data_IF_624393198457
#
_entry.id   IF_624393198457
#
_cell.length_a   1.000
_cell.length_b   1.000
_cell.length_c   1.000
_cell.angle_alpha   90.00
_cell.angle_beta   90.00
_cell.angle_gamma   90.00
#
_symmetry.space_group_name_H-M   'P 1'
#
loop_
_entity.id
_entity.type
_entity.pdbx_description
1 polymer ?
#
# COMPACT_ATOMS: atom_id res chain seq x y z
N UNK A 1 34.26 -20.43 -6.91
CA UNK A 1 33.33 -19.42 -8.01
C UNK A 1 32.00 -18.79 -7.52
N UNK A 2 32.04 -18.50 -6.07
CA UNK A 2 31.66 -17.31 -5.68
C UNK A 2 30.09 -17.09 -5.54
N UNK A 3 29.62 -17.97 -4.48
CA UNK A 3 28.26 -17.31 -3.69
C UNK A 3 28.92 -16.46 -2.60
N UNK A 4 29.30 -15.33 -2.90
CA UNK A 4 29.54 -14.30 -1.60
C UNK A 4 28.86 -12.90 -1.77
N UNK A 5 28.24 -12.54 -0.91
CA UNK A 5 27.34 -10.94 -0.54
C UNK A 5 25.87 -11.37 -0.68
N UNK A 6 25.25 -12.24 -0.05
CA UNK A 6 24.16 -11.48 0.69
C UNK A 6 24.34 -11.27 2.28
N UNK A 7 24.60 -9.70 1.70
CA UNK A 7 25.22 -8.96 2.96
C UNK A 7 23.99 -9.01 3.79
N UNK A 8 23.84 -9.82 4.87
CA UNK A 8 23.25 -10.02 6.56
C UNK A 8 23.28 -9.36 6.58
N UNK A 9 22.78 -7.58 6.31
CA UNK A 9 22.49 -6.41 7.30
C UNK A 9 20.74 -6.63 7.62
N UNK A 10 20.79 -7.00 8.95
CA UNK A 10 19.19 -7.64 9.95
C UNK A 10 18.24 -6.99 9.23
N UNK A 11 17.62 -6.53 8.52
CA UNK A 11 16.48 -6.23 7.62
C UNK A 11 15.88 -6.77 7.26
N UNK A 12 14.68 -7.42 6.84
CA UNK A 12 14.27 -8.26 5.75
C UNK A 12 13.98 -7.23 4.68
N UNK A 13 14.46 -8.31 3.37
CA UNK A 13 14.34 -7.30 2.40
C UNK A 13 13.16 -6.88 1.92
N UNK A 14 13.29 -5.27 1.28
CA UNK A 14 11.68 -5.11 1.01
C UNK A 14 11.19 -5.65 -0.27
N UNK A 15 11.60 -6.45 -0.99
CA UNK A 15 11.15 -7.29 -2.15
C UNK A 15 11.96 -8.82 -2.20
N UNK A 16 10.80 -9.65 -2.84
CA UNK A 16 11.57 -11.00 -2.67
C UNK A 16 10.52 -11.73 -3.49
N UNK A 17 11.49 -12.35 -4.64
CA UNK A 17 11.04 -13.15 -6.05
C UNK A 17 10.63 -14.21 -5.26
N UNK A 18 9.85 -14.52 -5.19
CA UNK A 18 8.90 -16.32 -4.76
C UNK A 18 9.25 -17.62 -6.18
N UNK A 19 8.77 -16.86 -7.16
CA UNK A 19 8.90 -17.58 -8.26
C UNK A 19 9.36 -16.50 -9.95
N UNK A 20 9.77 -17.66 -10.84
CA UNK A 20 10.95 -16.99 -12.01
C UNK A 20 12.39 -16.82 -11.14
N UNK A 21 12.97 -16.28 -12.59
CA UNK A 21 13.98 -15.88 -12.88
C UNK A 21 14.09 -14.84 -13.66
N UNK A 22 13.70 -13.68 -13.13
CA UNK A 22 13.64 -12.32 -13.96
C UNK A 22 15.13 -12.03 -14.44
N UNK A 23 15.26 -11.63 -15.19
CA UNK A 23 16.60 -10.63 -15.80
C UNK A 23 17.11 -9.51 -15.20
N UNK A 24 17.90 -8.81 -15.45
CA UNK A 24 18.42 -7.27 -14.53
C UNK A 24 17.22 -6.33 -15.02
N UNK A 25 16.93 -6.05 -16.19
CA UNK A 25 16.26 -5.24 -16.83
C UNK A 25 14.98 -5.54 -16.39
N UNK A 26 14.32 -6.32 -15.83
CA UNK A 26 12.86 -6.50 -15.79
C UNK A 26 12.81 -5.98 -14.35
N UNK A 27 14.11 -6.60 -13.19
CA UNK A 27 14.63 -6.39 -11.71
C UNK A 27 14.52 -5.13 -11.47
N UNK A 28 15.30 -4.37 -12.17
CA UNK A 28 15.47 -2.81 -12.31
C UNK A 28 14.08 -2.39 -12.97
N UNK A 29 13.25 -2.79 -13.63
CA UNK A 29 11.97 -1.81 -14.28
C UNK A 29 11.45 -1.86 -12.90
N UNK A 30 10.69 -3.27 -12.17
CA UNK A 30 10.11 -3.14 -10.93
C UNK A 30 10.13 -2.47 -10.23
N UNK A 31 11.92 -2.46 -9.56
CA UNK A 31 12.35 -1.39 -8.53
C UNK A 31 11.73 -0.46 -8.59
N UNK A 32 12.03 0.23 -10.44
CA UNK A 32 11.85 1.81 -10.43
C UNK A 32 10.19 2.40 -10.09
N UNK A 33 9.17 1.44 -10.78
CA UNK A 33 7.94 1.35 -10.19
C UNK A 33 7.68 1.17 -8.81
N UNK A 34 8.11 0.67 -8.44
CA UNK A 34 8.05 0.84 -6.75
C UNK A 34 8.30 2.00 -6.09
N UNK A 35 9.86 2.57 -6.82
CA UNK A 35 10.20 3.86 -6.39
C UNK A 35 9.38 5.25 -6.55
N UNK A 36 8.95 4.94 -7.70
CA UNK A 36 8.11 6.18 -8.25
C UNK A 36 6.92 5.80 -8.04
N UNK A 37 5.86 5.18 -7.26
CA UNK A 37 4.77 4.41 -6.64
C UNK A 37 5.30 5.98 -5.09
N UNK A 38 6.15 5.08 -4.59
CA UNK A 38 6.45 5.56 -2.86
C UNK A 38 6.71 6.65 -2.75
N UNK A 39 7.38 7.45 -3.71
CA UNK A 39 7.71 8.84 -4.16
C UNK A 39 6.56 9.67 -4.16
N UNK A 40 5.64 9.33 -5.19
CA UNK A 40 4.14 9.93 -5.25
C UNK A 40 2.73 9.54 -4.41
N UNK A 41 3.24 8.55 -2.98
CA UNK A 41 2.12 8.79 -2.26
C UNK A 41 2.92 9.45 -0.97
N UNK A 42 3.97 10.34 -0.91
CA UNK A 42 4.58 11.17 -0.12
C UNK A 42 4.51 12.15 -0.69
N UNK A 43 4.44 12.43 -1.91
CA UNK A 43 4.34 13.96 -2.49
C UNK A 43 2.28 14.16 -2.28
N UNK A 44 1.90 13.33 -2.11
CA UNK A 44 0.50 13.19 -1.91
C UNK A 44 -0.02 13.60 -0.64
N UNK A 45 0.81 13.92 0.61
CA UNK A 45 0.82 14.96 1.75
C UNK A 45 0.40 15.98 1.43
N UNK A 46 -0.39 16.66 0.53
CA UNK A 46 -1.47 17.73 0.55
C UNK A 46 -2.79 17.20 1.51
N UNK A 47 -2.81 18.43 2.21
CA UNK A 47 -3.86 18.11 3.61
C UNK A 47 -5.01 18.04 2.48
N UNK A 48 -5.22 16.68 3.07
CA UNK A 48 -6.97 16.02 2.95
C UNK A 48 -7.57 16.22 3.91
N UNK A 49 -8.84 16.72 3.60
CA UNK A 49 -9.88 17.73 4.44
C UNK A 49 -9.90 16.32 5.45
N UNK A 50 -9.46 16.94 6.61
CA UNK A 50 -9.81 15.77 7.89
C UNK A 50 -11.13 14.83 8.08
N UNK A 51 -10.48 13.69 7.31
CA UNK A 51 -11.57 12.45 7.25
C UNK A 51 -12.16 12.54 8.30
N UNK A 52 -14.10 13.41 7.95
CA UNK A 52 -14.94 12.96 8.95
C UNK A 52 -14.56 11.59 9.53
N UNK A 53 -14.55 11.54 10.82
CA UNK A 53 -14.68 10.16 11.71
C UNK A 53 -15.96 9.23 11.59
N UNK A 54 -15.50 8.16 10.98
CA UNK A 54 -16.81 7.27 10.14
C UNK A 54 -17.24 7.01 11.27
N UNK A 55 -16.92 6.64 12.06
CA UNK A 55 -17.88 6.32 13.58
C UNK A 55 -18.59 7.52 14.09
N UNK A 56 -18.23 8.50 13.56
CA UNK A 56 -19.48 9.97 13.88
C UNK A 56 -20.79 10.18 12.51
N UNK A 57 -20.44 9.27 11.55
CA UNK A 57 -21.34 9.42 10.39
C UNK A 57 -22.66 9.13 11.30
N UNK A 58 -23.36 10.20 10.83
CA UNK A 58 -25.09 10.33 11.24
C UNK A 58 -25.75 9.07 10.47
N UNK A 59 -25.54 8.30 8.70
CA UNK A 59 -25.86 7.32 8.48
C UNK A 59 -25.38 6.13 9.42
N UNK A 60 -24.70 5.89 10.62
CA UNK A 60 -24.65 4.69 10.83
C UNK A 60 -25.67 5.02 11.75
N UNK A 61 -25.71 5.94 12.57
CA UNK A 61 -27.22 6.38 13.77
C UNK A 61 -28.75 6.09 12.90
N UNK A 62 -28.60 6.12 11.42
CA UNK A 62 -29.66 5.75 10.73
C UNK A 62 -29.68 4.41 10.47
N UNK A 63 -29.13 4.09 10.37
CA UNK A 63 -28.85 1.88 9.47
C UNK A 63 -29.09 2.30 8.36
N UNK A 64 -28.85 3.33 7.68
CA UNK A 64 -28.03 3.66 6.39
C UNK A 64 -27.47 2.85 5.41
N UNK A 65 -27.68 2.39 4.29
CA UNK A 65 -27.35 1.11 3.38
C UNK A 65 -25.60 1.91 3.11
N UNK A 66 -24.47 1.47 3.40
CA UNK A 66 -23.34 1.71 2.76
C UNK A 66 -23.31 2.40 1.13
N UNK A 67 -22.80 3.34 1.40
CA UNK A 67 -22.74 4.29 -0.64
C UNK A 67 -21.14 3.41 -0.82
N UNK A 68 -21.37 3.10 -1.94
CA UNK A 68 -19.76 3.05 -2.62
C UNK A 68 -19.18 3.90 -2.82
N UNK A 69 -17.73 4.08 -2.48
CA UNK A 69 -17.00 5.15 -2.37
C UNK A 69 -15.65 5.17 -2.10
N UNK A 70 -14.55 5.63 -1.50
CA UNK A 70 -13.39 5.98 -1.47
C UNK A 70 -13.03 5.24 -0.42
N UNK A 71 -12.44 3.85 -0.09
CA UNK A 71 -12.24 3.51 1.39
C UNK A 71 -13.61 2.65 1.73
N UNK A 72 -14.32 2.53 0.80
CA UNK A 72 -15.77 1.84 1.48
C UNK A 72 -15.22 0.09 1.83
N UNK A 73 -14.66 -0.09 0.75
CA UNK A 73 -13.70 -1.66 1.26
C UNK A 73 -13.44 -2.11 2.45
N UNK A 74 -12.43 -0.95 2.77
CA UNK A 74 -11.52 -1.09 4.00
C UNK A 74 -12.62 -1.02 5.08
N UNK A 75 -13.74 -0.31 5.20
CA UNK A 75 -15.06 -0.13 6.13
C UNK A 75 -15.42 -1.39 6.40
N UNK A 76 -16.21 -2.19 4.80
CA UNK A 76 -16.84 -3.46 5.23
C UNK A 76 -17.09 -4.58 6.18
N UNK A 77 -15.64 -4.50 6.80
CA UNK A 77 -15.59 -5.33 8.22
C UNK A 77 -15.85 -4.67 9.56
N UNK A 78 -16.20 -3.28 9.64
CA UNK A 78 -16.51 -3.16 10.67
C UNK A 78 -18.00 -2.66 10.66
N UNK A 79 -18.91 -3.01 12.33
CA UNK A 79 -20.42 -3.09 12.12
C UNK A 79 -20.75 -1.77 11.85
N UNK A 80 -22.00 -1.68 11.46
CA UNK A 80 -22.51 -0.35 10.85
C UNK A 80 -23.13 0.09 12.06
#
# INVERSE_FOLDING_TARGET
MTGEASDRTGTAPLLRVERGAPDDEELAALATVVAGLASAANSAATESPARRSRWSDPASRLRLPSRPGRGAWRWSAYPA
#
